data_IF_566035565124
#
_entry.id   IF_566035565124
#
_cell.length_a   1.000
_cell.length_b   1.000
_cell.length_c   1.000
_cell.angle_alpha   90.00
_cell.angle_beta   90.00
_cell.angle_gamma   90.00
#
_symmetry.space_group_name_H-M   'P 1'
#
loop_
_entity.id
_entity.type
_entity.pdbx_description
1 polymer ?
#
# COMPACT_ATOMS: atom_id res chain seq x y z
N UNK A 1 -11.29 2.87 12.62
CA UNK A 1 -10.05 2.45 12.55
C UNK A 1 -9.32 2.14 13.48
N UNK A 2 -9.06 3.11 14.39
CA UNK A 2 -7.76 2.96 15.11
C UNK A 2 -8.59 1.55 16.49
N UNK A 3 -9.83 1.83 16.97
CA UNK A 3 -9.82 1.02 17.75
C UNK A 3 -10.09 -0.66 17.41
N UNK A 4 -9.60 -1.03 15.87
CA UNK A 4 -9.24 -2.22 15.75
C UNK A 4 -8.43 -2.55 15.57
N UNK A 5 -7.49 -1.36 15.00
CA UNK A 5 -5.80 -1.54 14.75
C UNK A 5 -4.99 -1.62 16.75
N UNK A 6 -5.73 -1.28 17.74
CA UNK A 6 -5.29 -1.38 19.25
C UNK A 6 -5.45 -2.45 19.02
N UNK A 7 -5.97 -3.40 18.90
CA UNK A 7 -6.76 -4.58 19.36
C UNK A 7 -5.47 -5.89 18.85
N UNK A 8 -4.72 -5.59 17.53
CA UNK A 8 -4.12 -6.49 17.02
C UNK A 8 -3.19 -6.46 17.94
N UNK A 9 -2.49 -8.14 17.72
CA UNK A 9 -1.33 -8.70 18.54
C UNK A 9 -0.07 -8.48 17.95
N UNK A 10 1.03 -7.78 19.03
CA UNK A 10 2.31 -7.55 18.65
C UNK A 10 3.04 -8.45 19.24
N UNK A 11 3.76 -9.28 18.22
CA UNK A 11 4.98 -10.43 19.04
C UNK A 11 5.82 -10.91 18.01
N UNK A 12 6.09 -12.41 18.71
CA UNK A 12 6.89 -13.23 17.99
C UNK A 12 6.16 -14.09 16.85
N UNK A 13 6.65 -13.99 15.59
CA UNK A 13 5.96 -14.63 14.58
C UNK A 13 5.65 -15.92 14.75
N UNK A 14 6.44 -16.68 15.52
CA UNK A 14 6.26 -18.08 15.28
C UNK A 14 4.79 -18.71 16.42
N UNK A 15 4.41 -17.52 17.06
CA UNK A 15 3.11 -17.94 17.56
C UNK A 15 1.60 -17.63 17.02
N UNK A 16 1.03 -18.18 17.19
CA UNK A 16 -0.35 -18.58 16.05
C UNK A 16 -1.24 -17.37 16.36
N UNK A 17 -1.27 -16.75 17.60
CA UNK A 17 -1.96 -15.31 17.79
C UNK A 17 -1.31 -14.39 17.84
N UNK A 18 -0.26 -13.95 17.01
CA UNK A 18 0.90 -13.46 16.54
C UNK A 18 -0.12 -12.71 15.22
N UNK A 19 -0.43 -11.25 15.33
CA UNK A 19 -1.06 -10.82 13.68
C UNK A 19 -0.21 -9.67 13.29
N UNK A 20 0.92 -8.93 14.02
CA UNK A 20 1.74 -8.23 13.82
C UNK A 20 3.39 -8.76 14.33
N UNK A 21 4.23 -8.75 13.82
CA UNK A 21 5.62 -9.54 13.80
C UNK A 21 6.79 -8.44 13.97
N UNK A 22 8.17 -8.66 14.26
CA UNK A 22 9.15 -7.70 14.14
C UNK A 22 9.24 -6.83 13.25
N UNK A 23 10.03 -5.55 12.78
CA UNK A 23 10.45 -5.19 11.79
C UNK A 23 11.57 -5.67 12.09
N UNK A 24 12.35 -5.65 10.22
CA UNK A 24 13.07 -6.02 10.10
C UNK A 24 14.63 -6.34 10.87
N UNK A 25 14.90 -5.18 11.45
CA UNK A 25 15.79 -4.65 12.34
C UNK A 25 15.88 -3.21 12.79
N UNK A 26 16.54 -3.14 14.06
CA UNK A 26 16.27 -1.98 15.32
C UNK A 26 16.20 -0.86 14.75
N UNK A 27 17.13 -0.24 13.66
CA UNK A 27 17.00 0.94 13.16
C UNK A 27 15.89 1.62 12.44
N UNK A 28 15.10 0.26 12.06
CA UNK A 28 13.67 0.41 11.04
C UNK A 28 12.64 1.21 12.05
N UNK A 29 12.69 0.60 13.70
CA UNK A 29 11.63 0.79 14.40
C UNK A 29 12.04 2.51 14.80
N UNK A 30 13.39 2.60 15.02
CA UNK A 30 13.91 4.01 15.03
C UNK A 30 13.12 5.09 14.12
N UNK A 31 13.83 4.47 12.55
CA UNK A 31 12.91 5.24 11.77
C UNK A 31 11.78 5.73 11.82
N UNK A 32 11.03 4.68 11.50
CA UNK A 32 9.29 4.71 12.12
C UNK A 32 8.85 5.60 13.29
N UNK A 33 9.35 5.10 13.97
CA UNK A 33 9.03 6.25 15.23
C UNK A 33 9.31 7.65 15.34
N UNK A 34 10.61 8.14 14.61
CA UNK A 34 10.88 9.61 13.74
C UNK A 34 9.81 10.16 12.92
N UNK A 35 9.56 9.37 11.84
CA UNK A 35 8.44 9.93 11.45
C UNK A 35 7.30 9.70 11.74
N UNK A 36 6.76 9.43 12.68
CA UNK A 36 5.61 9.33 13.43
C UNK A 36 5.51 10.55 14.33
N UNK A 37 6.67 10.50 15.08
CA UNK A 37 6.99 12.31 15.46
C UNK A 37 7.04 13.29 14.65
N UNK A 38 7.55 13.27 13.47
CA UNK A 38 7.92 14.23 12.76
C UNK A 38 6.37 14.53 12.23
N UNK A 39 5.56 13.65 11.90
CA UNK A 39 3.28 13.68 11.48
C UNK A 39 3.01 14.19 12.55
N UNK A 40 2.80 13.98 14.05
CA UNK A 40 2.56 14.70 15.11
C UNK A 40 2.61 16.35 15.04
N UNK A 41 3.87 16.23 15.38
CA UNK A 41 4.76 17.69 15.31
C UNK A 41 3.88 18.68 14.40
N UNK A 42 3.88 17.61 13.25
CA UNK A 42 3.37 18.87 12.09
C UNK A 42 1.88 18.86 12.37
N UNK A 43 0.94 18.20 13.04
CA UNK A 43 -0.29 18.29 13.18
C UNK A 43 -0.92 17.03 12.76
N UNK A 44 -0.37 16.13 12.57
CA UNK A 44 -1.46 14.67 12.93
C UNK A 44 -2.06 14.35 13.70
N UNK A 45 -3.40 14.09 14.33
CA UNK A 45 -3.95 13.26 15.12
C UNK A 45 -3.84 11.48 15.14
N UNK A 46 -3.53 11.27 16.18
CA UNK A 46 -3.17 10.25 16.74
C UNK A 46 -4.17 9.06 17.42
N UNK A 47 -4.66 8.11 16.51
CA UNK A 47 -5.84 7.56 16.80
C UNK A 47 -5.78 6.72 17.71
N UNK A 48 -4.35 5.88 17.36
CA UNK A 48 -3.64 4.85 18.08
C UNK A 48 -2.24 4.55 17.97
N UNK A 49 -1.60 3.83 18.66
CA UNK A 49 0.11 3.13 18.74
C UNK A 49 1.08 4.60 18.93
N UNK A 50 1.65 4.94 17.53
CA UNK A 50 2.75 5.59 17.67
C UNK A 50 3.63 5.78 18.87
N UNK A 51 4.25 4.35 19.03
CA UNK A 51 5.08 4.01 19.40
C UNK A 51 6.17 2.93 19.52
N UNK A 52 7.25 2.63 20.04
CA UNK A 52 8.20 0.90 19.91
C UNK A 52 7.66 0.79 21.40
N UNK A 53 7.27 -1.00 21.06
CA UNK A 53 6.98 -1.14 21.96
C UNK A 53 8.12 -2.62 22.38
N UNK A 54 9.28 -2.89 21.78
CA UNK A 54 10.54 -3.56 22.38
C UNK A 54 11.54 -2.85 21.05
N UNK A 55 12.64 -3.16 21.19
CA UNK A 55 14.30 -2.44 19.63
C UNK A 55 13.83 -3.43 18.59
N UNK A 56 12.57 -4.51 18.31
CA UNK A 56 12.45 -4.62 16.93
C UNK A 56 11.04 -4.78 17.16
N UNK A 57 9.57 -4.55 17.56
CA UNK A 57 7.89 -4.28 17.15
C UNK A 57 7.54 -2.63 17.85
N UNK A 58 7.09 -2.14 16.74
CA UNK A 58 6.42 -0.97 16.70
C UNK A 58 5.11 -1.49 16.65
N UNK A 59 4.17 -0.49 17.46
CA UNK A 59 2.63 -0.37 18.11
C UNK A 59 2.22 -0.24 16.57
N UNK A 60 0.55 -0.69 16.46
CA UNK A 60 -0.05 -0.84 15.33
C UNK A 60 -0.42 0.77 15.32
N UNK A 61 -0.11 1.74 14.02
CA UNK A 61 -0.48 3.30 14.75
C UNK A 61 -1.11 2.98 13.58
N UNK A 62 -2.19 4.32 13.95
CA UNK A 62 -3.21 5.15 12.76
C UNK A 62 -3.35 6.57 13.15
N UNK A 63 -2.95 7.47 12.26
CA UNK A 63 -2.64 8.64 11.94
C UNK A 63 -3.90 9.15 11.57
N UNK A 64 -4.75 10.06 11.95
CA UNK A 64 -5.48 11.09 11.04
C UNK A 64 -5.18 12.72 10.47
N UNK A 65 -4.85 12.43 9.04
CA UNK A 65 -4.50 13.79 8.22
C UNK A 65 -3.23 14.45 9.04
N UNK A 66 -2.25 13.45 8.46
CA UNK A 66 -1.00 14.02 8.80
C UNK A 66 -0.51 15.06 7.25
N UNK A 67 0.55 16.21 7.50
CA UNK A 67 0.89 16.57 6.32
C UNK A 67 1.26 15.72 5.43
N UNK A 68 0.63 16.78 4.07
CA UNK A 68 0.77 16.11 2.80
C UNK A 68 2.21 15.93 2.28
N UNK A 69 3.01 17.04 3.31
CA UNK A 69 4.93 17.19 2.66
C UNK A 69 5.72 16.10 4.15
N UNK A 70 4.83 16.03 4.78
CA UNK A 70 5.73 14.42 5.71
C UNK A 70 6.00 13.07 4.94
N UNK A 71 7.24 12.44 5.67
CA UNK A 71 7.95 11.61 5.07
C UNK A 71 6.39 10.40 5.22
N UNK A 72 5.53 10.10 5.94
CA UNK A 72 4.72 9.36 6.27
C UNK A 72 3.82 9.46 4.77
N UNK A 73 3.33 10.46 4.03
CA UNK A 73 2.62 11.08 3.28
C UNK A 73 3.53 10.86 2.10
N UNK A 74 4.30 10.80 1.92
CA UNK A 74 5.41 10.66 0.69
C UNK A 74 6.14 9.46 0.37
N UNK A 75 6.62 9.00 1.50
CA UNK A 75 7.71 7.53 1.17
C UNK A 75 6.90 6.96 1.78
N UNK A 76 7.49 5.20 1.37
CA UNK A 76 6.96 4.27 1.81
C UNK A 76 7.50 3.60 3.05
N UNK A 77 6.64 3.54 3.76
CA UNK A 77 7.19 3.16 5.75
C UNK A 77 7.52 2.10 6.20
N UNK A 78 7.53 0.74 5.13
CA UNK A 78 7.91 -0.56 5.66
C UNK A 78 7.81 -0.68 7.34
N UNK A 79 6.41 -0.64 7.82
CA UNK A 79 5.85 -0.28 9.10
C UNK A 79 4.52 -0.75 9.31
N UNK A 80 4.34 -0.56 10.27
CA UNK A 80 2.40 -0.78 10.90
C UNK A 80 2.22 -0.05 11.34
N UNK A 81 2.28 0.96 10.49
CA UNK A 81 1.41 2.87 10.09
C UNK A 81 0.04 2.84 9.07
N UNK A 82 -0.78 3.24 9.69
CA UNK A 82 -1.63 3.99 8.19
C UNK A 82 -2.32 5.14 8.68
N UNK A 83 -2.19 5.95 7.18
CA UNK A 83 -2.34 7.10 7.19
C UNK A 83 -3.88 7.70 6.79
N UNK A 84 -4.74 7.94 7.41
CA UNK A 84 -6.13 8.01 6.96
C UNK A 84 -6.30 9.46 6.93
N UNK A 85 -6.96 10.36 5.62
CA UNK A 85 -6.87 11.20 5.02
C UNK A 85 -8.94 12.00 5.13
N UNK A 86 -9.29 12.72 4.96
CA UNK A 86 -10.79 13.16 5.18
C UNK A 86 -10.28 14.03 3.99
N UNK A 87 -11.66 13.58 2.96
CA UNK A 87 -11.61 14.50 1.89
C UNK A 87 -13.54 14.59 1.61
N UNK A 88 -13.62 15.75 1.31
CA UNK A 88 -15.01 15.91 0.99
C UNK A 88 -15.87 15.74 -0.54
N UNK A 89 -15.28 15.42 -1.44
CA UNK A 89 -15.24 14.90 -2.89
C UNK A 89 -14.42 13.66 -3.41
N UNK A 90 -14.99 12.30 -4.06
CA UNK A 90 -14.41 11.63 -4.80
C UNK A 90 -13.05 12.04 -5.78
N UNK A 91 -13.29 12.89 -6.17
CA UNK A 91 -12.28 13.69 -6.82
C UNK A 91 -11.14 13.99 -6.26
N UNK A 92 -10.89 14.46 -5.05
CA UNK A 92 -10.28 15.10 -4.46
C UNK A 92 -9.05 14.18 -3.85
N UNK A 93 -9.95 12.89 -3.25
CA UNK A 93 -9.56 11.52 -2.45
C UNK A 93 -8.43 11.03 -4.45
N UNK A 94 -9.10 11.19 -5.09
CA UNK A 94 -8.43 10.27 -6.46
C UNK A 94 -7.16 11.24 -6.84
N UNK A 95 -7.34 12.57 -6.58
CA UNK A 95 -5.97 13.89 -6.85
C UNK A 95 -5.20 12.95 -5.91
N UNK A 96 -5.45 12.96 -4.81
CA UNK A 96 -4.42 12.96 -3.79
C UNK A 96 -3.69 11.77 -3.47
N UNK A 97 -4.49 10.55 -4.28
CA UNK A 97 -4.26 9.05 -4.40
C UNK A 97 -3.09 9.25 -5.63
N UNK A 98 -3.28 9.79 -6.80
CA UNK A 98 -2.29 10.51 -8.21
C UNK A 98 -1.28 10.99 -7.84
N UNK A 99 -1.38 12.03 -6.28
CA UNK A 99 -0.26 12.83 -6.93
C UNK A 99 1.29 12.42 -6.20
N UNK A 100 1.52 11.34 -6.08
CA UNK A 100 2.68 10.72 -5.99
C UNK A 100 3.85 10.04 -6.92
N UNK A 101 4.88 10.16 -7.47
CA UNK A 101 5.88 9.55 -8.63
C UNK A 101 5.55 7.69 -8.70
N UNK A 102 4.76 7.18 -7.85
CA UNK A 102 4.93 5.77 -7.44
C UNK A 102 3.05 5.68 -7.06
N UNK A 103 2.51 4.47 -8.14
CA UNK A 103 1.67 4.23 -8.37
C UNK A 103 1.43 2.14 -7.95
N UNK A 104 0.65 1.87 -7.34
CA UNK A 104 0.41 0.38 -7.57
C UNK A 104 -0.92 -0.37 -7.55
N UNK A 105 -1.32 -0.56 -6.46
CA UNK A 105 -2.36 -1.18 -6.23
C UNK A 105 -3.62 0.18 -5.15
N UNK A 106 -4.84 0.17 -5.63
CA UNK A 106 -6.12 0.64 -4.99
C UNK A 106 -6.90 -0.08 -4.30
N UNK A 107 -8.34 0.08 -3.48
CA UNK A 107 -9.19 0.00 -3.20
C UNK A 107 -10.21 0.86 -3.07
N UNK A 108 -11.69 0.95 -3.58
CA UNK A 108 -12.53 1.73 -3.25
C UNK A 108 -13.82 0.68 -2.72
N UNK A 109 -14.21 1.32 -1.45
CA UNK A 109 -15.64 0.33 -1.22
C UNK A 109 -16.77 1.31 -1.38
N UNK A 110 -17.42 1.09 -1.82
CA UNK A 110 -19.09 1.71 -2.33
C UNK A 110 -20.05 0.98 -2.41
N UNK A 111 -20.82 1.61 -2.29
CA UNK A 111 -22.48 0.63 -2.99
C UNK A 111 -23.14 0.94 -4.23
N UNK A 112 -22.57 1.86 -5.16
CA UNK A 112 -22.87 3.09 -6.31
C UNK A 112 -22.10 2.53 -6.89
N UNK A 113 -22.35 1.87 -7.98
CA UNK A 113 -21.43 1.52 -8.98
C UNK A 113 -21.10 2.79 -10.20
N UNK A 114 -21.21 3.76 -10.01
CA UNK A 114 -21.37 4.75 -10.49
C UNK A 114 -19.65 5.53 -10.36
N UNK A 115 -19.36 5.41 -8.92
CA UNK A 115 -18.64 6.15 -7.82
C UNK A 115 -17.34 4.88 -7.94
N UNK A 116 -17.84 3.55 -8.35
CA UNK A 116 -16.86 2.62 -8.43
C UNK A 116 -15.79 2.67 -9.79
N UNK A 117 -16.48 2.41 -10.65
CA UNK A 117 -16.46 3.03 -12.24
C UNK A 117 -15.63 4.19 -12.47
N UNK A 118 -15.96 5.48 -11.94
CA UNK A 118 -15.06 6.87 -11.73
C UNK A 118 -13.87 6.45 -11.37
N UNK A 119 -13.86 6.12 -10.15
CA UNK A 119 -12.52 5.48 -9.15
C UNK A 119 -12.05 4.96 -9.89
N UNK A 120 -11.88 3.79 -10.61
CA UNK A 120 -11.81 2.96 -11.42
C UNK A 120 -11.03 3.35 -12.77
N UNK A 121 -11.76 4.42 -13.51
CA UNK A 121 -10.95 5.23 -14.71
C UNK A 121 -9.89 5.96 -14.41
N UNK A 122 -10.01 6.35 -13.26
CA UNK A 122 -9.33 8.13 -12.90
C UNK A 122 -8.55 7.57 -11.69
N UNK A 123 -7.94 6.31 -11.06
CA UNK A 123 -6.63 6.36 -10.25
C UNK A 123 -5.56 5.39 -10.86
N UNK A 124 -4.72 5.94 -11.02
CA UNK A 124 -3.82 5.56 -11.36
C UNK A 124 -3.01 4.25 -10.60
N UNK A 125 -3.58 3.31 -10.93
CA UNK A 125 -3.30 1.99 -10.45
C UNK A 125 -3.81 0.93 -10.95
N UNK A 126 -2.16 -0.34 -10.77
CA UNK A 126 -2.75 -1.15 -11.80
C UNK A 126 -3.50 -2.28 -11.43
N UNK A 127 -3.86 -2.16 -10.44
CA UNK A 127 -5.12 -3.14 -10.14
C UNK A 127 -5.91 -2.16 -8.88
N UNK A 128 -7.29 -2.17 -9.15
CA UNK A 128 -8.30 -1.18 -8.32
C UNK A 128 -9.25 -2.23 -7.77
N UNK A 129 -9.27 -2.39 -6.09
CA UNK A 129 -10.11 -3.47 -6.16
C UNK A 129 -11.74 -2.85 -5.51
N UNK A 130 -12.88 -3.38 -5.74
CA UNK A 130 -13.98 -2.78 -5.23
C UNK A 130 -14.48 -3.82 -4.44
N UNK A 131 -14.40 -3.51 -3.15
CA UNK A 131 -15.38 -3.81 -1.57
C UNK A 131 -14.28 -4.83 -1.58
N UNK A 132 -12.97 -4.66 -1.51
CA UNK A 132 -11.82 -5.66 -0.76
C UNK A 132 -10.34 -4.90 -0.81
N UNK A 133 -9.44 -5.98 0.16
CA UNK A 133 -8.56 -4.96 0.55
C UNK A 133 -7.01 -5.29 -1.11
N UNK A 134 -6.42 -4.76 -1.16
CA UNK A 134 -5.38 -4.70 -1.74
C UNK A 134 -4.71 -6.09 -1.93
N UNK A 135 -4.50 -6.57 -1.06
CA UNK A 135 -3.52 -8.05 -0.31
C UNK A 135 -4.50 -8.98 -1.36
N UNK A 136 -5.45 -8.86 -1.68
CA UNK A 136 -6.38 -9.72 -2.21
C UNK A 136 -4.99 -10.42 -3.88
N UNK A 137 -5.04 -11.73 -3.77
CA UNK A 137 -4.15 -11.99 -5.16
C UNK A 137 -4.37 -13.54 -5.68
N UNK A 138 -4.21 -13.68 -6.62
CA UNK A 138 -4.60 -14.96 -7.33
C UNK A 138 -3.38 -14.73 -8.34
N UNK A 139 -2.71 -16.19 -8.61
CA UNK A 139 -0.86 -16.25 -8.87
C UNK A 139 -1.32 -15.81 -10.78
N UNK A 140 -2.69 -16.04 -11.47
CA UNK A 140 -2.85 -15.56 -12.81
C UNK A 140 -2.84 -14.11 -13.21
N UNK A 141 -3.29 -13.73 -11.82
CA UNK A 141 -3.61 -12.08 -11.96
C UNK A 141 -2.37 -11.37 -12.29
N UNK A 142 -2.75 -9.77 -12.95
CA UNK A 142 -1.59 -8.91 -13.57
C UNK A 142 -1.15 -8.33 -11.91
N UNK A 143 0.25 -8.28 -11.96
CA UNK A 143 0.86 -7.52 -10.41
C UNK A 143 1.90 -6.57 -10.92
N UNK A 144 1.68 -5.32 -10.94
CA UNK A 144 3.05 -5.03 -11.72
C UNK A 144 2.88 -3.26 -10.82
N UNK A 145 4.11 -2.45 -10.19
CA UNK A 145 3.87 -1.29 -10.33
C UNK A 145 3.83 -0.42 -11.35
N UNK A 146 2.91 0.99 -11.41
CA UNK A 146 3.20 1.84 -12.20
C UNK A 146 4.20 3.25 -12.09
N UNK A 147 4.41 3.63 -12.65
CA UNK A 147 5.10 4.87 -12.90
C UNK A 147 6.67 4.63 -12.18
N UNK A 148 7.40 4.94 -11.00
CA UNK A 148 8.27 4.95 -10.34
C UNK A 148 8.18 3.71 -9.29
N UNK A 149 6.95 3.14 -9.63
CA UNK A 149 7.00 1.34 -8.50
C UNK A 149 7.60 0.20 -9.51
N UNK A 150 8.14 0.40 -10.03
CA UNK A 150 8.03 -0.57 -10.95
C UNK A 150 8.43 -0.69 -12.50
N UNK A 151 8.60 -1.61 -13.35
CA UNK A 151 8.87 -2.19 -15.10
C UNK A 151 7.90 -3.48 -15.01
N UNK A 152 8.12 -3.87 -15.95
CA UNK A 152 6.98 -5.08 -16.26
C UNK A 152 5.69 -5.34 -15.42
N UNK A 153 4.81 -6.54 -15.77
CA UNK A 153 3.66 -7.15 -15.07
C UNK A 153 4.78 -8.29 -14.71
N UNK A 154 4.15 -8.95 -13.73
CA UNK A 154 4.66 -9.99 -13.05
C UNK A 154 2.87 -10.61 -12.89
N UNK A 155 3.06 -12.49 -12.16
CA UNK A 155 2.12 -12.88 -13.19
C UNK A 155 1.70 -14.17 -13.62
N UNK A 156 1.10 -15.20 -13.22
CA UNK A 156 2.08 -16.67 -14.14
C UNK A 156 2.61 -16.29 -15.50
N UNK A 157 1.20 -16.03 -16.48
CA UNK A 157 1.03 -16.31 -17.64
C UNK A 157 2.05 -15.06 -18.42
N UNK A 158 2.34 -13.87 -17.63
CA UNK A 158 3.11 -12.29 -18.30
C UNK A 158 4.45 -12.94 -17.74
N UNK A 159 5.04 -13.72 -16.67
CA UNK A 159 6.58 -14.34 -16.61
C UNK A 159 6.46 -15.12 -17.76
N UNK A 160 5.44 -16.21 -17.71
CA UNK A 160 5.63 -17.40 -19.07
C UNK A 160 6.45 -16.54 -20.04
N UNK A 161 5.51 -15.64 -20.49
CA UNK A 161 5.43 -14.67 -21.98
C UNK A 161 6.93 -14.32 -21.65
N UNK A 162 7.66 -13.30 -20.85
CA UNK A 162 9.04 -12.88 -20.70
C UNK A 162 10.36 -13.82 -20.82
N UNK A 163 9.21 -14.86 -20.42
CA UNK A 163 10.56 -16.32 -20.67
C UNK A 163 10.94 -16.67 -21.97
N UNK A 164 10.34 -16.75 -23.60
CA UNK A 164 10.19 -16.93 -24.41
C UNK A 164 10.53 -15.68 -24.94
N UNK A 165 11.15 -16.05 -26.44
CA UNK A 165 11.64 -15.24 -27.13
C UNK A 165 11.61 -16.31 -28.80
N UNK A 166 10.62 -15.24 -29.42
CA UNK A 166 9.94 -15.36 -30.45
C UNK A 166 10.41 -15.92 -31.70
N UNK A 167 10.45 -16.43 -32.45
CA UNK A 167 11.36 -16.70 -33.55
C UNK A 167 10.53 -16.98 -34.63
N UNK A 168 10.91 -16.26 -35.68
CA UNK A 168 10.12 -16.74 -36.96
C UNK A 168 10.88 -17.18 -37.98
N UNK A 169 9.86 -18.43 -38.75
CA UNK A 169 10.66 -19.33 -40.02
C UNK A 169 9.80 -18.75 -41.12
N UNK A 170 10.47 -18.52 -41.39
CA UNK A 170 10.04 -17.99 -43.14
C UNK A 170 10.32 -18.89 -43.89
N UNK A 171 9.81 -19.32 -45.10
CA UNK A 171 10.41 -20.46 -46.27
C UNK A 171 9.71 -20.06 -47.75
N UNK A 172 10.59 -19.90 -49.06
CA UNK A 172 9.64 -19.68 -50.33
C UNK A 172 9.41 -21.40 -50.95
N UNK A 173 8.57 -22.15 -51.01
CA UNK A 173 8.54 -23.14 -52.34
C UNK A 173 8.73 -22.38 -53.38
N UNK A 174 10.31 -22.73 -54.24
CA UNK A 174 11.04 -22.68 -54.82
C UNK A 174 10.80 -23.32 -56.23
#
# INVERSE_FOLDING_TARGET
MGQLASKLRVGDPSLPETEVGPLIRHKEVLRVDQWVREALEGGAQLLCGGRALSESCYAPTVLLDPPADCKLSRLEVFGPVVCVYTCDALDEAIGRANELPVAFQAAIFTRDYGTAMRAYTRLDASTVMLNDHTAFRVDWMPFAGLRESGLGVGGIPYTFRDMQVEKLFVGSNT
#
